data_IF_308295920322
#
_entry.id   IF_308295920322
#
_cell.length_a   1.000
_cell.length_b   1.000
_cell.length_c   1.000
_cell.angle_alpha   90.00
_cell.angle_beta   90.00
_cell.angle_gamma   90.00
#
_symmetry.space_group_name_H-M   'P 1'
#
loop_
_entity.id
_entity.type
_entity.pdbx_description
1 polymer ?
#
# COMPACT_ATOMS: atom_id res chain seq x y z
N UNK A 1 11.49 -14.22 -25.64
CA UNK A 1 11.15 -15.16 -24.44
C UNK A 1 12.27 -15.04 -23.23
N UNK A 2 12.27 -15.29 -22.17
CA UNK A 2 13.21 -15.40 -20.91
C UNK A 2 14.27 -16.27 -21.08
N UNK A 3 13.89 -17.78 -21.97
CA UNK A 3 14.51 -18.72 -21.94
C UNK A 3 14.55 -19.99 -20.44
N UNK A 4 13.50 -19.51 -20.02
CA UNK A 4 13.70 -20.39 -18.35
C UNK A 4 12.38 -21.10 -18.34
N UNK A 5 12.36 -22.16 -18.62
CA UNK A 5 11.32 -23.26 -18.20
C UNK A 5 10.09 -22.72 -17.14
N UNK A 6 9.01 -22.72 -17.78
CA UNK A 6 7.56 -22.27 -17.05
C UNK A 6 7.87 -23.10 -15.49
N UNK A 7 7.85 -24.05 -14.89
CA UNK A 7 7.93 -24.52 -13.66
C UNK A 7 9.58 -23.63 -13.05
N UNK A 8 10.15 -23.64 -13.20
CA UNK A 8 11.68 -23.01 -12.86
C UNK A 8 11.61 -21.40 -12.96
N UNK A 9 10.48 -20.42 -13.80
CA UNK A 9 10.19 -19.43 -13.83
C UNK A 9 9.86 -18.19 -12.20
N UNK A 10 10.67 -17.57 -11.92
CA UNK A 10 10.48 -16.67 -10.54
C UNK A 10 9.82 -15.41 -11.00
N UNK A 11 9.22 -14.97 -10.73
CA UNK A 11 8.59 -13.78 -11.21
C UNK A 11 7.81 -12.81 -10.11
N UNK A 12 8.18 -11.64 -9.90
CA UNK A 12 7.94 -10.79 -9.16
C UNK A 12 6.22 -10.12 -10.03
N UNK A 13 5.18 -10.17 -9.40
CA UNK A 13 3.99 -9.48 -9.87
C UNK A 13 3.74 -8.25 -9.26
N UNK A 14 3.74 -6.79 -10.05
CA UNK A 14 3.47 -5.78 -9.69
C UNK A 14 1.95 -5.16 -9.76
N UNK A 15 0.65 -5.53 -9.27
CA UNK A 15 -0.47 -4.68 -9.78
C UNK A 15 -0.21 -3.37 -9.24
N UNK A 16 -0.25 -2.55 -9.73
CA UNK A 16 -0.32 -1.08 -9.54
C UNK A 16 -1.37 -0.42 -10.23
N UNK A 17 -3.04 0.12 -9.19
CA UNK A 17 -3.87 0.51 -9.97
C UNK A 17 -4.51 1.52 -8.85
N UNK A 18 -6.01 1.51 -8.57
CA UNK A 18 -6.53 2.10 -7.55
C UNK A 18 -5.95 1.30 -5.75
N UNK A 19 -6.21 0.36 -6.12
CA UNK A 19 -5.75 -0.94 -5.60
C UNK A 19 -4.27 -0.99 -5.80
N UNK A 20 -3.18 -1.63 -5.01
CA UNK A 20 -1.68 -2.35 -5.28
C UNK A 20 -1.38 -3.60 -4.42
N UNK A 21 -0.71 -4.19 -5.32
CA UNK A 21 -0.11 -5.47 -4.63
C UNK A 21 0.65 -5.85 -5.54
N UNK A 22 1.72 -6.58 -4.17
CA UNK A 22 2.81 -7.24 -5.53
C UNK A 22 3.16 -8.84 -4.92
N UNK A 23 3.09 -10.25 -5.52
CA UNK A 23 3.29 -10.96 -5.32
C UNK A 23 4.65 -11.46 -5.78
N UNK A 24 5.22 -12.81 -5.11
CA UNK A 24 6.23 -13.57 -6.04
C UNK A 24 5.43 -15.16 -6.36
N UNK A 25 6.01 -15.43 -7.52
CA UNK A 25 5.39 -16.68 -8.23
C UNK A 25 6.39 -17.46 -8.55
N UNK A 26 6.29 -18.41 -8.60
CA UNK A 26 7.52 -19.80 -8.99
C UNK A 26 6.79 -20.61 -9.40
N UNK A 27 7.50 -20.75 -10.79
CA UNK A 27 6.53 -21.94 -11.67
C UNK A 27 4.58 -21.82 -11.63
N UNK A 28 5.03 -20.95 -11.89
CA UNK A 28 3.08 -20.37 -11.79
C UNK A 28 1.95 -20.04 -10.22
N UNK A 29 3.41 -20.81 -9.11
CA UNK A 29 2.13 -20.98 -8.18
C UNK A 29 2.70 -19.03 -7.46
N UNK A 30 1.72 -19.15 -6.58
CA UNK A 30 1.87 -17.75 -5.90
C UNK A 30 2.78 -18.11 -3.87
N UNK A 31 4.04 -17.91 -4.26
CA UNK A 31 4.93 -18.53 -2.92
C UNK A 31 4.81 -17.44 -1.64
N UNK A 32 4.50 -16.06 -2.05
CA UNK A 32 4.17 -14.84 -1.36
C UNK A 32 3.69 -13.64 -2.14
N UNK A 33 3.18 -12.62 -1.16
CA UNK A 33 2.40 -11.57 -1.59
C UNK A 33 2.54 -10.50 -0.32
N UNK A 34 2.48 -9.52 -0.52
CA UNK A 34 2.25 -7.97 -0.29
C UNK A 34 1.10 -7.78 0.79
N UNK A 35 -0.03 -8.34 0.50
CA UNK A 35 -1.54 -8.54 1.55
C UNK A 35 -1.78 -9.53 2.44
N UNK A 36 -1.85 -8.95 3.70
CA UNK A 36 -2.36 -10.29 4.51
C UNK A 36 -3.33 -10.60 4.82
N UNK A 37 -4.23 -10.39 6.22
CA UNK A 37 -5.64 -10.65 6.24
C UNK A 37 -6.60 -9.70 5.44
N UNK A 38 -6.11 -8.58 5.02
CA UNK A 38 -7.10 -7.34 4.37
C UNK A 38 -5.87 -7.20 3.51
N UNK A 39 -6.41 -6.18 2.15
CA UNK A 39 -5.75 -5.31 1.40
C UNK A 39 -5.26 -4.10 2.35
N UNK A 40 -5.34 -3.95 3.76
CA UNK A 40 -4.95 -2.91 4.11
C UNK A 40 -2.94 -2.92 4.43
N UNK A 41 -3.17 -4.08 4.34
CA UNK A 41 -1.78 -4.53 4.96
C UNK A 41 -0.69 -4.10 3.43
N UNK A 42 0.39 -3.70 3.57
CA UNK A 42 1.46 -3.80 2.11
C UNK A 42 1.35 -2.96 1.75
N UNK A 43 1.14 -2.28 0.70
CA UNK A 43 1.94 -1.02 -0.02
C UNK A 43 1.04 -0.19 0.18
N UNK A 44 1.73 1.32 0.48
CA UNK A 44 0.77 2.56 0.31
C UNK A 44 -0.45 2.28 -0.69
N UNK A 45 -1.57 2.97 -1.21
CA UNK A 45 -2.46 2.55 -2.36
C UNK A 45 -2.98 4.37 -2.29
N UNK A 46 -3.79 4.43 -3.13
CA UNK A 46 -4.34 6.04 -3.49
C UNK A 46 -5.08 6.03 -2.36
N UNK A 47 -6.17 5.33 -1.48
CA UNK A 47 -6.58 6.20 0.03
C UNK A 47 -6.23 5.01 1.28
N UNK A 48 -5.44 4.14 1.14
CA UNK A 48 -4.91 2.65 2.32
C UNK A 48 -3.69 3.47 2.44
N UNK A 49 -3.79 3.07 4.01
CA UNK A 49 -2.51 3.36 4.48
C UNK A 49 -1.49 2.51 4.23
N UNK A 50 -1.49 1.51 3.79
CA UNK A 50 -0.34 0.19 3.77
C UNK A 50 -0.17 -0.27 5.46
N UNK A 51 1.63 -0.70 5.16
CA UNK A 51 2.28 -1.10 6.39
C UNK A 51 2.10 0.06 7.24
N UNK A 52 1.42 -0.38 8.85
CA UNK A 52 1.82 0.64 9.89
C UNK A 52 2.47 -0.04 11.23
N UNK A 53 3.41 0.45 11.68
CA UNK A 53 3.40 -0.12 13.23
C UNK A 53 2.71 -0.33 13.91
N UNK A 54 2.40 -1.50 14.41
CA UNK A 54 1.25 -2.14 15.14
C UNK A 54 0.97 -1.17 16.66
N UNK A 55 2.04 -0.69 17.09
CA UNK A 55 2.03 0.06 18.14
C UNK A 55 1.43 1.32 17.91
N UNK A 56 1.89 1.58 16.73
CA UNK A 56 0.94 3.11 16.08
C UNK A 56 -0.68 2.67 16.55
N UNK A 57 -1.34 1.89 15.78
CA UNK A 57 -2.52 1.39 15.25
C UNK A 57 -2.93 1.05 16.70
N UNK A 58 -2.74 0.45 17.77
CA UNK A 58 -3.20 0.29 18.65
C UNK A 58 -3.34 1.60 19.66
N UNK A 59 -1.84 2.63 19.68
CA UNK A 59 -2.37 3.83 19.65
C UNK A 59 -3.37 4.96 19.61
N UNK A 60 -3.85 4.74 18.32
CA UNK A 60 -4.45 5.28 17.85
C UNK A 60 -6.18 4.81 18.19
N UNK A 61 -6.26 3.76 18.66
CA UNK A 61 -7.59 2.96 18.55
C UNK A 61 -7.65 3.42 19.98
N UNK A 62 -7.07 3.71 21.04
CA UNK A 62 -6.69 3.48 22.42
C UNK A 62 -7.32 5.60 22.32
N UNK A 63 -6.53 6.17 21.38
CA UNK A 63 -6.71 7.92 21.40
C UNK A 63 -8.07 7.80 20.85
N UNK A 64 -8.80 7.02 20.07
CA UNK A 64 -9.78 7.21 19.44
C UNK A 64 -11.22 6.88 20.17
N UNK A 65 -11.39 5.69 21.04
CA UNK A 65 -11.84 5.37 22.11
C UNK A 65 -11.88 5.92 23.32
N UNK A 66 -11.10 6.82 23.72
CA UNK A 66 -10.90 7.82 24.87
C UNK A 66 -11.39 9.19 24.15
N UNK A 67 -11.76 9.56 23.44
CA UNK A 67 -11.95 11.05 22.41
C UNK A 67 -13.64 10.42 22.73
N UNK A 68 -13.86 9.42 21.93
CA UNK A 68 -15.39 9.39 22.09
C UNK A 68 -16.24 8.95 23.55
N UNK A 69 -15.17 8.79 24.39
CA UNK A 69 -15.78 8.40 26.45
C UNK A 69 -15.52 10.09 26.70
N UNK A 70 -14.91 10.85 26.46
CA UNK A 70 -14.79 12.44 26.72
C UNK A 70 -16.17 13.09 26.32
N UNK A 71 -16.67 12.87 24.86
CA UNK A 71 -17.75 13.47 24.27
C UNK A 71 -19.03 12.83 24.52
N UNK A 72 -19.09 11.28 25.00
CA UNK A 72 -20.43 11.05 25.25
C UNK A 72 -20.14 10.21 27.00
N UNK A 73 -19.21 10.32 27.30
CA UNK A 73 -18.91 9.86 28.86
C UNK A 73 -18.65 9.00 28.76
N UNK A 74 -19.15 7.92 29.71
CA UNK A 74 -18.21 5.99 30.19
C UNK A 74 -19.06 5.50 28.92
N UNK A 75 -20.13 5.48 28.59
CA UNK A 75 -20.67 5.23 27.54
C UNK A 75 -20.54 5.32 26.49
N UNK A 76 -19.94 6.16 26.08
CA UNK A 76 -19.43 6.45 24.12
C UNK A 76 -19.16 5.54 23.66
N UNK A 77 -19.63 5.63 22.46
CA UNK A 77 -18.95 4.52 21.19
C UNK A 77 -18.15 4.52 21.08
N UNK A 78 -17.76 3.23 21.84
CA UNK A 78 -16.71 2.50 21.33
C UNK A 78 -15.80 1.68 20.04
N UNK A 79 -17.19 1.01 20.03
CA UNK A 79 -17.38 0.39 18.63
C UNK A 79 -17.12 1.36 17.53
N UNK A 80 -17.94 2.84 17.10
CA UNK A 80 -17.93 3.47 16.06
C UNK A 80 -16.62 4.37 16.46
N UNK A 81 -15.82 4.34 16.87
CA UNK A 81 -14.89 5.34 17.32
C UNK A 81 -13.59 3.93 16.65
N UNK A 82 -13.79 2.45 17.14
CA UNK A 82 -13.32 2.17 16.00
C UNK A 82 -12.89 1.71 14.81
N UNK A 83 -14.58 1.67 14.43
CA UNK A 83 -15.04 1.87 13.01
C UNK A 83 -14.94 3.16 12.12
N UNK A 84 -14.96 3.89 13.05
CA UNK A 84 -14.41 5.23 12.00
C UNK A 84 -12.40 5.43 12.25
N UNK A 85 -11.78 4.84 13.13
CA UNK A 85 -10.29 4.58 12.84
C UNK A 85 -10.12 3.93 11.46
N UNK A 86 -10.81 2.41 11.51
CA UNK A 86 -10.72 1.75 10.14
C UNK A 86 -11.41 2.51 8.75
N UNK A 87 -11.92 2.95 9.07
CA UNK A 87 -12.86 4.10 7.69
C UNK A 87 -11.31 4.86 7.16
N UNK A 88 -10.96 5.91 8.13
CA UNK A 88 -9.63 6.67 7.88
C UNK A 88 -8.46 5.93 7.59
N UNK A 89 -7.95 4.76 7.74
CA UNK A 89 -7.02 3.60 7.50
C UNK A 89 -7.12 3.33 6.15
N UNK A 90 -8.46 3.15 5.77
CA UNK A 90 -9.03 2.51 4.58
C UNK A 90 -9.41 3.57 3.44
N UNK A 91 -9.80 4.51 3.43
CA UNK A 91 -10.42 5.52 2.82
C UNK A 91 -9.85 6.99 2.84
N UNK A 92 -8.94 7.60 3.58
CA UNK A 92 -8.50 8.65 4.02
C UNK A 92 -7.04 8.71 4.27
N UNK A 93 -6.27 7.80 3.92
CA UNK A 93 -4.74 7.71 3.89
C UNK A 93 -4.25 7.79 2.47
N UNK A 94 -3.09 7.02 2.46
CA UNK A 94 -2.42 6.99 1.49
C UNK A 94 -1.97 7.66 0.49
N UNK A 95 -1.86 7.81 -0.62
CA UNK A 95 -1.95 9.33 -1.79
C UNK A 95 -2.74 10.46 -1.25
N UNK A 96 -4.05 10.12 -1.09
CA UNK A 96 -4.94 11.04 -0.73
C UNK A 96 -3.88 11.83 0.08
N UNK A 97 -4.08 11.14 1.24
CA UNK A 97 -3.49 11.85 2.73
C UNK A 97 -2.32 12.32 2.66
N UNK A 98 -1.06 11.85 1.83
CA UNK A 98 0.36 12.56 1.94
C UNK A 98 0.40 13.75 0.58
N UNK A 99 -0.58 13.55 -0.35
CA UNK A 99 -0.60 14.60 -1.62
C UNK A 99 -1.88 15.22 -2.25
N UNK A 100 -3.13 14.83 -1.48
CA UNK A 100 -3.96 15.57 -1.71
C UNK A 100 -5.11 14.85 -2.38
N UNK A 101 -4.78 13.90 -3.08
CA UNK A 101 -5.26 13.02 -4.63
C UNK A 101 -4.71 11.80 -4.45
N UNK A 102 -5.81 10.90 -5.19
CA UNK A 102 -5.56 8.87 -5.26
C UNK A 102 -4.52 9.11 -6.56
N UNK A 103 -4.88 10.02 -7.24
CA UNK A 103 -4.50 10.31 -8.75
C UNK A 103 -3.05 10.07 -9.29
N UNK A 104 -2.38 8.98 -9.52
CA UNK A 104 -0.82 9.55 -9.10
C UNK A 104 -0.29 9.89 -10.55
N UNK A 105 -1.05 10.50 -11.69
CA UNK A 105 -0.62 10.84 -12.90
C UNK A 105 -1.17 12.76 -12.36
N UNK A 106 -2.21 12.94 -11.48
CA UNK A 106 -2.36 14.34 -11.20
C UNK A 106 -0.96 14.64 -10.09
N UNK A 107 -0.48 13.74 -9.30
CA UNK A 107 0.49 13.59 -8.77
C UNK A 107 2.15 13.94 -9.29
N UNK A 108 1.98 13.08 -10.36
CA UNK A 108 3.25 13.39 -11.05
C UNK A 108 3.50 14.80 -11.56
N UNK A 109 2.10 15.07 -12.35
CA UNK A 109 2.28 16.72 -12.93
C UNK A 109 2.31 17.76 -11.67
N UNK A 110 1.87 17.77 -10.40
CA UNK A 110 2.27 19.08 -9.52
C UNK A 110 3.82 18.35 -9.45
N UNK A 111 4.25 17.45 -9.07
CA UNK A 111 5.21 17.19 -8.35
C UNK A 111 6.26 17.73 -9.47
N UNK A 112 6.11 17.63 -10.91
CA UNK A 112 6.94 18.42 -12.02
C UNK A 112 7.15 19.67 -11.83
N UNK A 113 6.21 20.45 -11.01
CA UNK A 113 6.20 21.15 -11.07
C UNK A 113 6.41 22.27 -9.71
N UNK A 114 7.10 21.32 -8.94
CA UNK A 114 8.04 21.83 -7.63
C UNK A 114 6.93 21.74 -6.11
N UNK A 115 5.51 20.76 -6.48
CA UNK A 115 4.77 20.66 -5.32
C UNK A 115 5.52 19.12 -4.60
N UNK A 116 5.80 20.00 -3.39
CA UNK A 116 6.71 19.02 -2.13
C UNK A 116 5.74 17.85 -1.58
N UNK A 117 4.27 18.55 -1.58
CA UNK A 117 3.48 16.97 -1.08
C UNK A 117 3.21 16.30 -2.00
N UNK A 118 3.26 16.61 -3.52
CA UNK A 118 2.75 15.45 -4.61
C UNK A 118 4.26 14.62 -4.14
N UNK A 119 5.46 15.15 -4.37
CA UNK A 119 6.66 14.87 -4.28
C UNK A 119 6.99 13.68 -3.30
N UNK A 120 6.29 14.15 -1.90
CA UNK A 120 6.62 13.15 -0.96
C UNK A 120 5.32 11.96 -0.78
N UNK A 121 4.18 12.38 -1.30
CA UNK A 121 3.66 11.03 -1.28
C UNK A 121 4.38 10.31 -2.73
N UNK A 122 4.80 10.71 -4.03
CA UNK A 122 5.39 9.17 -4.79
C UNK A 122 6.58 9.00 -4.08
N UNK A 123 7.39 9.77 -3.58
CA UNK A 123 8.62 9.27 -2.84
C UNK A 123 8.06 8.16 -1.77
N UNK A 124 6.79 8.57 -1.03
CA UNK A 124 6.58 6.69 0.20
C UNK A 124 6.29 6.07 -1.35
N UNK A 125 5.58 6.03 -2.13
CA UNK A 125 4.63 5.16 -2.54
C UNK A 125 5.91 4.43 -3.39
N UNK A 126 6.83 5.00 -4.32
CA UNK A 126 8.06 4.09 -4.50
C UNK A 126 8.59 3.45 -3.62
N UNK A 127 9.05 4.31 -2.99
CA UNK A 127 10.13 3.61 -1.57
C UNK A 127 9.49 2.39 -1.41
N UNK A 128 8.33 2.54 -0.79
CA UNK A 128 7.18 1.31 0.01
C UNK A 128 7.16 0.06 -1.41
N UNK A 129 7.26 0.48 -2.85
CA UNK A 129 6.52 -0.06 -3.63
C UNK A 129 8.52 -1.21 -3.81
N UNK A 130 9.60 -0.46 -4.13
CA UNK A 130 10.51 -1.01 -4.19
C UNK A 130 10.99 -1.88 -2.79
N UNK A 131 10.79 -1.79 -1.16
CA UNK A 131 10.90 -2.68 -0.42
C UNK A 131 10.00 -3.57 -0.89
N UNK A 132 8.90 -3.38 -1.36
CA UNK A 132 8.01 -5.22 -1.48
C UNK A 132 8.75 -5.80 -2.33
N UNK A 133 9.43 -5.18 -3.99
CA UNK A 133 10.15 -5.89 -5.03
C UNK A 133 10.71 -6.57 -4.69
N UNK A 134 11.86 -5.97 -3.91
CA UNK A 134 13.02 -6.59 -2.79
C UNK A 134 12.57 -7.77 -1.97
N UNK A 135 11.89 -7.77 -1.22
CA UNK A 135 11.07 -8.64 -0.37
C UNK A 135 10.90 -9.89 -0.73
N UNK A 136 9.93 -9.35 -2.33
CA UNK A 136 9.36 -10.74 -3.40
C UNK A 136 10.51 -11.53 -4.26
N UNK A 137 11.88 -10.72 -4.17
CA UNK A 137 12.90 -11.33 -4.97
C UNK A 137 13.86 -12.21 -4.18
N UNK A 138 14.02 -11.69 -2.36
CA UNK A 138 14.15 -12.55 -1.78
C UNK A 138 13.47 -13.80 -1.88
N UNK A 139 12.17 -13.71 -1.70
CA UNK A 139 11.79 -14.98 -1.28
C UNK A 139 11.77 -16.15 -2.52
N UNK A 140 12.13 -15.53 -3.22
CA UNK A 140 11.79 -16.59 -4.82
C UNK A 140 13.41 -16.86 -4.72
N UNK A 141 14.19 -16.72 -4.25
CA UNK A 141 15.75 -16.56 -4.33
C UNK A 141 16.39 -15.61 -5.33
N UNK A 142 15.92 -14.82 -6.05
CA UNK A 142 15.86 -14.00 -7.19
C UNK A 142 14.96 -13.87 -7.82
N UNK A 143 14.25 -13.01 -9.12
CA UNK A 143 13.54 -12.90 -10.19
C UNK A 143 14.27 -13.17 -11.53
N UNK A 144 13.79 -13.85 -12.59
CA UNK A 144 14.03 -13.62 -13.51
C UNK A 144 12.88 -12.68 -14.54
N UNK A 145 11.89 -12.55 -13.97
CA UNK A 145 11.29 -10.94 -14.30
C UNK A 145 10.56 -10.43 -13.41
N UNK A 146 10.46 -9.07 -13.73
CA UNK A 146 9.34 -8.24 -12.83
C UNK A 146 8.02 -7.82 -13.74
N UNK A 147 7.25 -8.17 -13.65
CA UNK A 147 5.70 -7.77 -14.57
C UNK A 147 4.91 -6.45 -13.75
N UNK A 148 4.52 -5.56 -14.53
CA UNK A 148 4.18 -4.27 -14.00
C UNK A 148 2.26 -4.57 -15.02
N UNK A 149 1.44 -4.31 -14.10
CA UNK A 149 -0.04 -4.33 -14.53
C UNK A 149 -0.60 -3.25 -13.85
N UNK A 150 -2.08 -3.01 -14.52
CA UNK A 150 -2.72 -1.78 -13.56
C UNK A 150 -2.52 -0.28 -14.43
N UNK A 151 -3.05 0.59 -14.31
CA UNK A 151 -3.51 1.49 -14.76
C UNK A 151 -1.94 2.45 -14.52
N UNK A 152 -1.87 2.28 -13.45
CA UNK A 152 -0.23 3.09 -12.96
C UNK A 152 1.09 2.23 -13.08
N UNK A 153 0.71 1.00 -13.15
CA UNK A 153 1.86 -0.31 -13.69
C UNK A 153 1.89 0.03 -15.13
N UNK A 154 1.14 0.63 -15.74
CA UNK A 154 1.52 0.46 -16.90
C UNK A 154 1.71 1.85 -17.89
N UNK A 155 1.74 2.65 -17.09
CA UNK A 155 1.13 4.55 -18.33
C UNK A 155 1.99 5.49 -16.86
N UNK A 156 2.79 4.80 -15.90
CA UNK A 156 3.29 5.71 -15.07
C UNK A 156 4.80 5.43 -15.40
N UNK A 157 5.51 6.32 -15.38
CA UNK A 157 7.68 6.31 -15.80
C UNK A 157 7.74 6.79 -14.77
#
# INVERSE_FOLDING_TARGET
MLGVEPVALRLVSCHLGAGASVAAIVGGHSVDTSMGYTPLEGLVMGTRAGDLDPGLVLRLAREAVRGAAREHGMYGDAAGAIDSLEEQLQRRSGLRALGGTEDVAALESRAAQGDEAATLALDVYVHRLRRYIGAMCASTGGADAIAFSGGVGEHSA
#
